data_IF_723834510199
#
_entry.id   IF_723834510199
#
_cell.length_a   1.000
_cell.length_b   1.000
_cell.length_c   1.000
_cell.angle_alpha   90.00
_cell.angle_beta   90.00
_cell.angle_gamma   90.00
#
_symmetry.space_group_name_H-M   'P 1'
#
loop_
_entity.id
_entity.type
_entity.pdbx_description
1 polymer ?
#
# COMPACT_ATOMS: atom_id res chain seq x y z
N UNK A 1 -19.26 -31.87 -33.19
CA UNK A 1 -18.97 -31.52 -32.06
C UNK A 1 -18.65 -29.48 -32.01
N UNK A 2 -19.72 -29.28 -32.20
CA UNK A 2 -19.57 -27.75 -32.13
C UNK A 2 -19.37 -26.53 -30.63
N UNK A 3 -17.56 -26.14 -30.68
CA UNK A 3 -17.72 -25.76 -29.96
C UNK A 3 -18.42 -24.36 -29.16
N UNK A 4 -19.14 -24.02 -28.37
CA UNK A 4 -19.99 -23.17 -27.39
C UNK A 4 -18.85 -22.14 -26.90
N UNK A 5 -18.20 -21.67 -28.10
CA UNK A 5 -17.50 -20.55 -27.66
C UNK A 5 -18.66 -19.26 -27.19
N UNK A 6 -19.60 -20.05 -25.73
CA UNK A 6 -20.36 -18.51 -25.58
C UNK A 6 -19.64 -17.24 -25.29
N UNK A 7 -20.16 -16.05 -25.91
CA UNK A 7 -19.83 -14.97 -25.75
C UNK A 7 -19.84 -14.50 -24.46
N UNK A 8 -18.89 -14.47 -23.61
CA UNK A 8 -18.57 -14.08 -22.19
C UNK A 8 -19.16 -12.32 -22.09
N UNK A 9 -20.71 -12.12 -21.83
CA UNK A 9 -20.92 -10.76 -21.37
C UNK A 9 -20.15 -10.67 -20.16
N UNK A 10 -19.42 -9.98 -19.22
CA UNK A 10 -18.83 -9.48 -18.05
C UNK A 10 -19.94 -8.78 -17.81
N UNK A 11 -20.04 -9.08 -16.13
CA UNK A 11 -21.51 -8.47 -15.77
C UNK A 11 -20.96 -6.90 -15.10
N UNK A 12 -21.88 -6.36 -14.97
CA UNK A 12 -21.45 -4.61 -14.79
C UNK A 12 -20.87 -4.71 -13.22
N UNK A 13 -21.21 -5.69 -12.37
CA UNK A 13 -20.73 -5.47 -11.05
C UNK A 13 -19.45 -6.39 -11.04
N UNK A 14 -18.73 -7.59 -12.02
CA UNK A 14 -17.86 -8.30 -11.90
C UNK A 14 -16.98 -7.29 -12.72
N UNK A 15 -17.39 -6.50 -13.76
CA UNK A 15 -16.04 -5.36 -14.13
C UNK A 15 -15.65 -4.60 -13.48
N UNK A 16 -16.57 -4.08 -12.75
CA UNK A 16 -16.17 -3.13 -11.81
C UNK A 16 -15.38 -2.71 -10.46
N UNK A 17 -15.48 -4.39 -10.00
CA UNK A 17 -14.92 -5.04 -9.20
C UNK A 17 -13.27 -5.34 -9.65
N UNK A 18 -13.13 -5.89 -10.70
CA UNK A 18 -12.01 -5.94 -11.95
C UNK A 18 -11.54 -4.95 -12.34
N UNK A 19 -12.26 -3.71 -12.11
CA UNK A 19 -11.52 -2.31 -12.14
C UNK A 19 -10.51 -1.92 -10.83
N UNK A 20 -11.69 -2.10 -9.88
CA UNK A 20 -11.17 -1.73 -8.95
C UNK A 20 -9.96 -2.48 -7.97
N UNK A 21 -9.77 -3.65 -8.65
CA UNK A 21 -8.62 -4.47 -8.23
C UNK A 21 -7.18 -3.42 -8.73
N UNK A 22 -7.90 -3.60 -9.99
CA UNK A 22 -6.39 -3.07 -10.92
C UNK A 22 -5.70 -1.65 -10.88
N UNK A 23 -6.49 -0.70 -9.96
CA UNK A 23 -6.77 0.42 -9.93
C UNK A 23 -5.80 0.11 -8.23
N UNK A 24 -6.34 -0.56 -7.36
CA UNK A 24 -5.89 -1.05 -6.07
C UNK A 24 -4.42 -1.50 -5.89
N UNK A 25 -4.27 -2.29 -7.49
CA UNK A 25 -2.95 -2.75 -7.98
C UNK A 25 -1.94 -1.66 -8.18
N UNK A 26 -2.55 -0.77 -9.10
CA UNK A 26 -1.58 0.58 -9.81
C UNK A 26 -0.87 1.14 -8.53
N UNK A 27 -2.38 1.75 -7.57
CA UNK A 27 -2.19 2.27 -5.89
C UNK A 27 -0.15 1.54 -5.34
N UNK A 28 -0.71 0.30 -5.34
CA UNK A 28 0.45 0.01 -4.19
C UNK A 28 1.71 -0.67 -4.83
N UNK A 29 1.95 -0.42 -6.35
CA UNK A 29 2.64 0.42 -7.50
C UNK A 29 3.50 1.71 -7.06
N UNK A 30 2.76 2.41 -7.28
CA UNK A 30 2.75 3.83 -6.92
C UNK A 30 3.11 4.15 -5.79
N UNK A 31 2.59 3.71 -4.90
CA UNK A 31 3.06 3.87 -2.92
C UNK A 31 4.77 3.48 -3.45
N UNK A 32 4.75 1.98 -3.63
CA UNK A 32 6.22 1.59 -3.54
C UNK A 32 7.28 2.80 -4.41
N UNK A 33 6.65 3.53 -5.90
CA UNK A 33 7.61 4.40 -6.30
C UNK A 33 7.47 5.96 -5.69
N UNK A 34 6.98 6.06 -4.68
CA UNK A 34 6.49 6.97 -3.56
C UNK A 34 7.68 7.17 -2.64
N UNK A 35 7.78 6.07 -1.90
CA UNK A 35 8.76 5.41 -1.20
C UNK A 35 9.94 5.57 -1.86
N UNK A 36 10.30 4.90 -2.94
CA UNK A 36 11.96 4.79 -3.75
C UNK A 36 12.16 6.16 -3.96
N UNK A 37 11.25 7.45 -4.53
CA UNK A 37 12.01 8.25 -4.74
C UNK A 37 12.07 9.28 -3.73
N UNK A 38 11.83 9.25 -1.97
CA UNK A 38 11.42 9.78 -1.04
C UNK A 38 10.81 11.02 -1.17
N UNK A 39 9.86 10.73 -1.58
CA UNK A 39 8.49 11.83 -1.91
C UNK A 39 7.53 12.18 -0.29
N UNK A 40 7.40 10.51 0.20
CA UNK A 40 5.87 10.59 1.44
C UNK A 40 5.75 11.63 2.14
N UNK A 41 6.70 12.55 2.34
CA UNK A 41 6.42 13.74 3.35
C UNK A 41 6.60 14.95 2.41
N UNK A 42 6.61 15.23 1.49
CA UNK A 42 6.89 16.23 0.59
C UNK A 42 5.30 17.06 0.65
N UNK A 43 4.40 16.20 1.25
CA UNK A 43 2.74 17.02 1.62
C UNK A 43 2.45 17.29 2.84
N UNK A 44 3.15 18.45 4.02
CA UNK A 44 2.98 18.18 5.48
C UNK A 44 1.77 18.27 6.29
N UNK A 45 0.36 18.44 5.17
CA UNK A 45 -0.77 18.68 6.06
C UNK A 45 -1.80 18.12 5.45
N UNK A 46 -2.75 17.39 6.58
CA UNK A 46 -3.65 16.56 5.74
C UNK A 46 -4.83 16.97 5.13
N UNK A 47 -5.41 17.45 4.17
CA UNK A 47 -5.88 17.96 3.27
C UNK A 47 -6.89 17.25 2.23
N UNK A 48 -7.48 16.81 2.81
CA UNK A 48 -8.86 15.83 2.15
C UNK A 48 -9.26 16.21 1.30
N UNK A 49 -9.89 17.08 0.73
CA UNK A 49 -10.58 18.27 -0.02
C UNK A 49 -9.55 19.54 -0.49
N UNK A 50 -8.84 20.01 0.46
CA UNK A 50 -8.64 20.87 -0.67
C UNK A 50 -7.12 20.79 -1.41
N UNK A 51 -6.71 19.38 -0.62
CA UNK A 51 -5.22 18.66 -1.92
C UNK A 51 -6.10 18.17 -2.54
N UNK A 52 -7.40 18.29 -3.40
CA UNK A 52 -7.74 17.65 -4.56
C UNK A 52 -6.93 18.34 -6.02
N UNK A 53 -6.59 19.70 -5.87
CA UNK A 53 -5.86 20.79 -6.75
C UNK A 53 -4.24 20.85 -6.08
N UNK A 54 -3.22 20.37 -7.05
CA UNK A 54 -1.93 21.04 -6.73
C UNK A 54 -1.91 22.72 -6.27
N UNK A 55 -1.01 23.09 -5.97
CA UNK A 55 -0.72 24.68 -5.60
C UNK A 55 -0.66 24.91 -7.41
N UNK A 56 -1.30 26.03 -7.64
CA UNK A 56 -1.62 26.88 -8.95
C UNK A 56 -0.65 28.03 -9.81
N UNK A 57 -0.51 28.43 -8.27
CA UNK A 57 0.23 29.19 -8.52
C UNK A 57 1.80 29.65 -8.08
N UNK A 58 2.86 29.70 -8.27
CA UNK A 58 4.11 29.48 -8.06
C UNK A 58 4.33 30.69 -6.44
N UNK A 59 3.32 31.43 -5.86
CA UNK A 59 3.16 31.84 -4.45
C UNK A 59 2.76 30.64 -3.67
N UNK A 60 1.60 29.66 -4.10
CA UNK A 60 1.67 28.73 -3.43
C UNK A 60 2.49 27.23 -3.46
N UNK A 61 3.35 27.46 -4.89
CA UNK A 61 4.32 26.31 -4.28
C UNK A 61 5.30 26.61 -3.72
N UNK A 62 5.96 27.83 -3.58
CA UNK A 62 6.86 28.58 -2.79
C UNK A 62 6.44 28.53 -1.14
N UNK A 63 5.15 28.79 -0.84
CA UNK A 63 4.85 28.93 0.52
C UNK A 63 4.59 26.97 0.54
N UNK A 64 4.51 25.95 -0.25
CA UNK A 64 4.35 24.52 0.64
C UNK A 64 6.15 23.94 0.29
N UNK A 65 7.11 24.52 -0.25
CA UNK A 65 8.62 24.02 0.47
C UNK A 65 8.58 24.62 1.19
N UNK A 66 8.48 25.86 1.62
CA UNK A 66 9.03 26.39 2.64
C UNK A 66 8.30 25.31 4.24
N UNK A 67 7.43 25.10 4.06
CA UNK A 67 6.37 24.12 5.10
C UNK A 67 7.66 23.02 4.80
N UNK A 68 7.70 22.42 3.73
CA UNK A 68 8.14 21.10 3.58
C UNK A 68 9.96 21.67 4.09
N UNK A 69 10.89 22.50 3.83
CA UNK A 69 11.69 22.99 4.72
C UNK A 69 12.06 22.61 6.27
N UNK A 70 10.64 22.81 6.74
CA UNK A 70 10.71 22.40 8.70
C UNK A 70 11.17 21.20 8.72
N UNK A 71 10.62 19.96 7.51
CA UNK A 71 10.89 18.72 8.07
C UNK A 71 12.15 18.38 8.32
N UNK A 72 12.37 17.68 9.28
CA UNK A 72 13.94 16.96 9.58
C UNK A 72 14.11 16.32 8.24
N UNK A 73 13.26 15.24 7.52
CA UNK A 73 13.42 15.06 6.22
C UNK A 73 13.90 15.77 5.23
N UNK A 74 13.99 17.02 4.94
CA UNK A 74 14.92 18.06 4.25
C UNK A 74 15.88 18.14 4.55
N UNK A 75 16.08 18.59 5.80
CA UNK A 75 17.63 18.80 6.49
C UNK A 75 18.23 17.68 6.04
N UNK A 76 18.19 16.14 6.21
CA UNK A 76 18.92 15.40 6.22
C UNK A 76 18.78 14.86 5.09
N UNK A 77 18.14 14.97 3.88
CA UNK A 77 18.42 14.21 2.65
C UNK A 77 17.89 15.30 1.54
N UNK A 78 17.96 15.93 1.70
CA UNK A 78 17.16 17.11 0.64
C UNK A 78 17.65 18.74 0.65
N UNK A 79 18.47 18.90 1.44
CA UNK A 79 19.20 20.39 1.83
C UNK A 79 19.17 20.96 0.78
N UNK A 80 19.85 20.54 -0.29
CA UNK A 80 20.24 21.46 -1.99
C UNK A 80 19.28 21.21 -2.85
N UNK A 81 18.05 20.80 -2.14
CA UNK A 81 16.63 20.13 -3.44
C UNK A 81 16.01 22.31 -3.72
N UNK A 82 16.20 22.44 -4.70
CA UNK A 82 15.12 23.35 -5.32
C UNK A 82 13.92 23.19 -5.67
N UNK A 83 12.87 24.36 -5.80
CA UNK A 83 11.75 24.49 -6.04
C UNK A 83 11.45 23.20 -7.28
N UNK A 84 12.02 23.50 -8.10
CA UNK A 84 11.92 21.94 -9.37
C UNK A 84 11.52 20.84 -8.73
N UNK A 85 12.50 20.22 -8.16
CA UNK A 85 13.06 19.19 -7.80
C UNK A 85 12.12 18.96 -6.60
N UNK A 86 11.48 20.11 -5.64
CA UNK A 86 10.63 20.04 -4.66
C UNK A 86 9.17 19.66 -5.18
N UNK A 87 8.86 20.23 -6.58
CA UNK A 87 7.44 20.02 -7.49
C UNK A 87 7.69 18.65 -7.57
N UNK A 88 8.89 17.71 -8.12
CA UNK A 88 8.57 16.38 -8.79
C UNK A 88 8.48 15.52 -7.62
N UNK A 89 8.89 15.80 -6.08
CA UNK A 89 8.38 14.74 -5.07
C UNK A 89 7.08 15.15 -4.69
N UNK A 90 6.69 16.07 -4.47
CA UNK A 90 5.35 16.95 -4.79
C UNK A 90 4.37 15.68 -5.49
N UNK A 91 4.51 15.87 -6.63
CA UNK A 91 3.88 15.61 -7.79
C UNK A 91 3.98 13.94 -7.39
N UNK A 92 5.01 13.28 -6.94
CA UNK A 92 4.53 11.39 -6.72
C UNK A 92 3.65 11.57 -5.53
N UNK A 93 3.69 12.49 -4.06
CA UNK A 93 2.91 11.91 -3.23
C UNK A 93 1.54 12.12 -3.53
N UNK A 94 1.70 13.74 -4.19
CA UNK A 94 0.01 14.13 -4.86
C UNK A 94 -0.93 12.97 -5.32
N UNK A 95 0.14 12.79 -6.80
CA UNK A 95 -0.75 11.28 -7.35
C UNK A 95 -1.32 10.26 -6.61
N UNK A 96 -0.24 9.84 -5.99
CA UNK A 96 -0.71 8.97 -4.52
C UNK A 96 -1.83 8.86 -4.03
N UNK A 97 -1.52 10.25 -3.52
CA UNK A 97 -3.04 10.55 -2.74
C UNK A 97 -4.60 10.55 -3.55
N UNK A 98 -4.81 11.43 -4.96
CA UNK A 98 -5.07 11.33 -6.16
C UNK A 98 -5.79 9.82 -6.11
N UNK A 99 -4.96 9.25 -6.68
CA UNK A 99 -5.25 7.30 -7.00
C UNK A 99 -5.99 7.15 -5.55
N UNK A 100 -5.71 7.17 -4.03
CA UNK A 100 -6.63 6.99 -3.22
C UNK A 100 -7.72 7.57 -2.58
N UNK A 101 -8.00 9.19 -3.43
CA UNK A 101 -9.40 9.12 -3.69
C UNK A 101 -10.26 8.73 -4.62
N UNK A 102 -9.59 8.52 -5.93
CA UNK A 102 -10.20 7.72 -7.13
C UNK A 102 -11.21 6.69 -6.81
N UNK A 103 -9.85 5.72 -6.12
CA UNK A 103 -10.39 4.60 -5.57
C UNK A 103 -11.59 4.75 -4.52
N UNK A 104 -11.70 5.74 -3.59
CA UNK A 104 -12.65 5.80 -2.65
C UNK A 104 -13.88 5.96 -3.92
N UNK A 105 -13.72 6.66 -4.77
CA UNK A 105 -15.30 7.30 -5.60
C UNK A 105 -15.89 6.21 -6.15
N UNK A 106 -14.63 5.25 -7.38
CA UNK A 106 -14.63 4.47 -8.21
C UNK A 106 -15.34 3.03 -7.25
N UNK A 107 -15.10 2.73 -6.33
CA UNK A 107 -15.60 2.04 -5.73
C UNK A 107 -17.24 2.14 -4.83
N UNK A 108 -17.00 3.60 -4.10
CA UNK A 108 -18.32 3.77 -3.74
C UNK A 108 -19.64 4.51 -4.56
N UNK A 109 -19.27 4.79 -5.56
CA UNK A 109 -20.39 5.23 -6.24
C UNK A 109 -21.37 4.23 -7.00
N UNK A 110 -20.42 3.18 -7.72
CA UNK A 110 -21.30 2.09 -8.09
C UNK A 110 -21.34 1.12 -6.90
N UNK A 111 -21.05 0.69 -5.70
CA UNK A 111 -21.57 0.18 -4.78
C UNK A 111 -23.47 0.56 -4.59
N UNK A 112 -23.15 1.89 -4.24
CA UNK A 112 -24.10 2.40 -3.86
C UNK A 112 -25.46 2.12 -5.09
N UNK A 113 -25.11 2.54 -6.43
CA UNK A 113 -25.91 2.38 -7.58
C UNK A 113 -26.67 0.97 -7.30
N UNK A 114 -25.21 0.12 -7.17
CA UNK A 114 -26.01 -1.60 -7.17
C UNK A 114 -26.66 -2.10 -5.69
N UNK A 115 -26.57 -1.96 -5.17
CA UNK A 115 -27.02 -1.92 -3.82
C UNK A 115 -28.93 -1.35 -4.18
N UNK A 116 -29.02 0.19 -4.52
CA UNK A 116 -30.31 0.32 -5.28
C UNK A 116 -30.79 -0.17 -6.26
N UNK A 117 -29.90 -0.46 -7.21
CA UNK A 117 -30.29 -0.97 -8.35
C UNK A 117 -30.82 -2.88 -7.70
N UNK A 118 -30.62 -3.40 -6.85
CA UNK A 118 -30.81 -4.78 -6.44
C UNK A 118 -29.70 -5.59 -7.51
N UNK A 119 -28.80 -4.73 -7.72
CA UNK A 119 -27.72 -6.09 -8.50
C UNK A 119 -27.00 -6.56 -7.60
N UNK A 120 -26.61 -6.33 -6.15
CA UNK A 120 -25.82 -7.16 -5.33
C UNK A 120 -27.27 -7.65 -4.60
N UNK A 121 -27.06 -8.98 -4.26
CA UNK A 121 -27.91 -10.04 -3.57
C UNK A 121 -27.75 -9.30 -1.49
N UNK A 122 -28.95 -9.29 -1.44
CA UNK A 122 -29.06 -8.87 -0.14
C UNK A 122 -28.17 -9.38 1.31
N UNK A 123 -28.06 -10.10 1.07
CA UNK A 123 -26.66 -11.29 1.85
C UNK A 123 -25.62 -10.82 1.61
N UNK A 124 -25.16 -10.35 0.89
CA UNK A 124 -24.13 -10.39 0.19
C UNK A 124 -23.30 -8.60 0.47
N UNK A 125 -24.50 -7.83 0.58
CA UNK A 125 -24.21 -6.36 0.73
C UNK A 125 -22.81 -6.00 2.16
N UNK A 126 -23.00 -6.94 2.97
CA UNK A 126 -22.18 -6.81 4.09
C UNK A 126 -20.79 -6.62 3.97
N UNK A 127 -20.59 -7.45 3.04
CA UNK A 127 -19.09 -8.09 2.36
C UNK A 127 -18.27 -6.76 1.70
N UNK A 128 -19.95 -6.01 0.88
CA UNK A 128 -19.23 -5.15 -0.28
C UNK A 128 -19.04 -3.80 0.53
N UNK A 129 -20.04 -3.65 1.79
CA UNK A 129 -19.86 -2.46 2.44
C UNK A 129 -18.78 -2.88 3.77
N UNK A 130 -18.41 -3.41 3.67
CA UNK A 130 -16.67 -3.93 4.26
C UNK A 130 -15.78 -3.58 3.59
N UNK A 131 -15.80 -3.97 2.47
CA UNK A 131 -14.44 -3.60 1.82
C UNK A 131 -14.63 -2.09 1.60
N UNK A 132 -15.59 -1.19 1.32
CA UNK A 132 -15.44 0.01 1.25
C UNK A 132 -15.16 0.61 2.53
N UNK A 133 -15.04 0.15 3.72
CA UNK A 133 -15.12 0.76 5.04
C UNK A 133 -13.48 0.50 5.02
N UNK A 134 -12.62 -0.74 4.87
CA UNK A 134 -11.71 -0.88 4.67
C UNK A 134 -10.57 -0.14 3.58
N UNK A 135 -11.12 0.45 2.91
CA UNK A 135 -10.83 1.27 2.01
C UNK A 135 -10.53 2.97 2.60
N UNK A 136 -11.69 3.36 3.52
CA UNK A 136 -11.36 4.56 4.32
C UNK A 136 -10.67 4.36 5.34
N UNK A 137 -10.94 3.29 6.24
CA UNK A 137 -9.58 3.05 6.88
C UNK A 137 -8.26 3.14 6.27
N UNK A 138 -7.93 2.57 5.38
CA UNK A 138 -6.70 2.70 4.51
C UNK A 138 -6.42 4.19 4.07
N UNK A 139 -7.10 4.93 4.39
CA UNK A 139 -6.76 6.50 4.28
C UNK A 139 -6.42 6.77 5.33
N UNK A 140 -7.07 6.74 6.38
CA UNK A 140 -6.77 7.16 7.73
C UNK A 140 -5.41 6.28 8.18
N UNK A 141 -4.96 5.28 7.81
CA UNK A 141 -4.19 4.60 7.96
C UNK A 141 -2.49 5.24 7.70
N UNK A 142 -3.00 5.70 6.17
CA UNK A 142 -2.02 6.28 5.12
C UNK A 142 -1.76 7.29 5.66
N UNK A 143 -2.71 8.52 6.40
CA UNK A 143 -2.39 9.76 7.22
C UNK A 143 -1.67 9.42 8.92
N UNK A 144 -2.01 8.49 8.92
CA UNK A 144 -1.41 8.05 10.21
C UNK A 144 -0.08 7.54 10.21
N UNK A 145 0.40 6.95 9.31
CA UNK A 145 2.05 6.60 8.82
C UNK A 145 2.33 7.99 8.35
N UNK A 146 2.30 9.04 7.51
CA UNK A 146 2.48 10.11 6.99
C UNK A 146 2.79 10.58 8.42
N UNK A 147 2.00 10.95 9.24
CA UNK A 147 2.48 12.21 10.71
C UNK A 147 3.28 11.29 11.61
N UNK A 148 3.83 10.30 11.54
CA UNK A 148 5.27 9.49 12.32
C UNK A 148 6.37 10.21 11.38
N UNK A 149 6.57 10.44 10.38
CA UNK A 149 7.39 11.33 9.81
C UNK A 149 7.67 12.79 9.81
N UNK A 150 6.35 13.63 10.67
CA UNK A 150 6.76 14.78 10.37
C UNK A 150 6.43 15.09 11.78
N UNK A 151 6.48 14.10 12.74
CA UNK A 151 6.78 14.64 14.46
C UNK A 151 8.19 13.71 14.55
N UNK A 152 8.37 14.37 15.77
CA UNK A 152 9.58 13.69 16.69
C UNK A 152 11.00 13.88 16.29
N UNK A 153 11.47 14.24 14.86
CA UNK A 153 12.88 14.58 14.56
C UNK A 153 12.84 13.00 14.13
N UNK A 154 12.08 12.61 13.38
CA UNK A 154 11.94 11.72 12.39
C UNK A 154 12.13 12.12 11.00
N UNK A 155 13.37 11.19 10.32
CA UNK A 155 13.65 11.91 8.80
C UNK A 155 12.83 10.81 8.20
N UNK A 156 11.86 10.17 8.57
CA UNK A 156 11.34 8.70 7.96
C UNK A 156 10.18 8.30 8.69
N UNK A 157 8.92 7.80 7.79
CA UNK A 157 7.97 6.97 8.13
C UNK A 157 8.34 6.20 9.12
N UNK A 158 7.45 5.71 10.25
CA UNK A 158 7.26 4.61 11.11
C UNK A 158 7.29 3.45 10.25
N UNK A 159 8.51 2.31 10.20
CA UNK A 159 8.22 1.19 9.83
C UNK A 159 6.94 0.12 10.35
N UNK A 160 6.37 0.33 11.26
CA UNK A 160 5.53 -0.37 11.77
C UNK A 160 3.66 0.04 11.26
N UNK A 161 3.76 1.51 10.77
CA UNK A 161 3.19 2.09 10.49
C UNK A 161 2.75 1.82 8.91
N UNK A 162 4.11 1.73 8.07
CA UNK A 162 4.15 1.63 6.93
C UNK A 162 3.90 0.14 6.80
N UNK A 163 4.55 -1.15 7.43
CA UNK A 163 3.89 -2.44 7.04
C UNK A 163 2.21 -2.18 7.52
N UNK A 164 1.71 -1.65 8.52
CA UNK A 164 -0.14 -1.91 8.45
C UNK A 164 -0.13 -1.49 7.66
N UNK A 165 0.00 -0.25 6.80
CA UNK A 165 -0.37 0.49 5.44
C UNK A 165 -0.44 -0.49 4.03
N UNK A 166 0.73 -0.66 4.31
CA UNK A 166 1.08 -1.52 3.01
C UNK A 166 0.16 -3.12 3.29
N UNK A 167 -0.14 -3.71 4.20
CA UNK A 167 -0.31 -5.19 4.80
C UNK A 167 -1.98 -5.16 4.79
N UNK A 168 -2.63 -3.90 4.98
CA UNK A 168 -4.26 -3.63 4.85
C UNK A 168 -4.49 -3.20 3.55
N UNK A 169 -3.98 -2.91 2.73
CA UNK A 169 -3.55 -2.51 1.20
C UNK A 169 -3.76 -4.32 0.88
N UNK A 170 -2.90 -5.03 0.67
CA UNK A 170 -3.04 -6.01 -0.27
C UNK A 170 -4.20 -6.89 0.72
N UNK A 171 -4.45 -7.18 1.51
CA UNK A 171 -5.91 -7.40 2.27
C UNK A 171 -6.89 -6.59 1.66
N UNK A 172 -7.06 -5.52 1.32
CA UNK A 172 -8.72 -4.79 0.07
C UNK A 172 -8.10 -5.79 -0.71
N UNK A 173 -6.89 -6.04 -1.50
CA UNK A 173 -6.39 -6.59 -2.64
C UNK A 173 -7.22 -7.96 -2.77
N UNK A 174 -7.35 -8.84 -1.48
CA UNK A 174 -7.49 -9.65 -1.62
C UNK A 174 -9.12 -9.85 -1.69
N UNK A 175 -9.83 -9.13 -0.65
CA UNK A 175 -11.09 -9.23 -0.51
C UNK A 175 -11.55 -8.87 -1.62
N UNK A 176 -11.06 -7.80 -2.51
CA UNK A 176 -11.68 -7.21 -4.15
C UNK A 176 -11.15 -8.74 -4.70
N UNK A 177 -10.51 -9.46 -4.79
CA UNK A 177 -10.10 -10.25 -5.39
C UNK A 177 -11.29 -11.74 -5.28
N UNK A 178 -11.90 -11.61 -3.53
CA UNK A 178 -12.51 -13.02 -3.19
C UNK A 178 -13.92 -12.43 -3.65
N UNK A 179 -14.17 -11.28 -3.66
CA UNK A 179 -15.77 -10.73 -4.18
C UNK A 179 -15.83 -10.86 -5.56
N UNK A 180 -14.76 -10.52 -6.21
CA UNK A 180 -14.77 -10.72 -7.67
C UNK A 180 -14.97 -12.26 -8.29
N UNK A 181 -13.96 -12.98 -7.28
CA UNK A 181 -14.02 -14.40 -7.86
C UNK A 181 -16.00 -15.15 -7.50
N UNK A 182 -16.48 -14.31 -6.69
CA UNK A 182 -17.57 -15.19 -5.71
C UNK A 182 -18.90 -14.64 -6.40
N UNK A 183 -18.88 -13.86 -7.71
CA UNK A 183 -20.09 -13.36 -8.64
C UNK A 183 -20.18 -13.95 -9.42
N UNK A 184 -19.28 -14.87 -10.12
CA UNK A 184 -19.73 -16.36 -10.77
C UNK A 184 -19.57 -17.82 -9.83
N UNK A 185 -20.51 -18.59 -10.20
CA UNK A 185 -20.18 -19.77 -10.41
C UNK A 185 -18.89 -21.04 -11.14
N UNK A 186 -18.31 -19.76 -11.52
CA UNK A 186 -17.21 -20.60 -12.62
C UNK A 186 -16.35 -21.12 -12.52
N UNK A 187 -15.82 -21.44 -10.97
CA UNK A 187 -14.85 -21.95 -10.51
C UNK A 187 -15.20 -23.35 -9.58
N UNK A 188 -15.05 -24.53 -10.16
CA UNK A 188 -15.41 -25.97 -9.92
C UNK A 188 -15.06 -25.86 -8.29
N UNK A 189 -16.36 -26.10 -7.25
CA UNK A 189 -16.03 -26.10 -5.88
C UNK A 189 -14.67 -27.27 -5.35
N UNK A 190 -13.59 -26.33 -5.53
CA UNK A 190 -12.70 -26.92 -4.74
C UNK A 190 -13.08 -28.48 -3.39
N UNK A 191 -12.55 -29.34 -3.56
CA UNK A 191 -12.90 -30.55 -2.28
C UNK A 191 -12.19 -29.82 -1.13
N UNK A 192 -13.26 -29.30 -0.11
CA UNK A 192 -12.45 -28.64 1.05
C UNK A 192 -11.36 -29.53 1.33
N UNK A 193 -10.94 -31.01 1.46
CA UNK A 193 -10.14 -31.50 2.02
C UNK A 193 -8.80 -31.94 1.62
N UNK A 194 -8.33 -31.09 -0.07
CA UNK A 194 -7.24 -31.72 -0.95
C UNK A 194 -5.97 -31.04 -0.18
N UNK A 195 -4.90 -31.72 0.00
CA UNK A 195 -3.59 -31.38 0.34
C UNK A 195 -3.41 -30.25 -0.56
N UNK A 196 -3.52 -30.03 -1.61
CA UNK A 196 -3.17 -28.66 -2.57
C UNK A 196 -3.82 -27.25 -1.86
N UNK A 197 -5.25 -27.20 -1.40
CA UNK A 197 -5.44 -26.55 -0.86
C UNK A 197 -5.05 -25.93 0.40
N UNK A 198 -4.75 -27.07 1.20
CA UNK A 198 -3.82 -26.73 2.08
C UNK A 198 -2.37 -26.11 2.17
N UNK A 199 -1.66 -26.32 1.34
CA UNK A 199 -0.61 -26.03 0.65
C UNK A 199 -0.34 -24.54 0.29
N UNK A 200 -1.67 -24.14 -0.66
CA UNK A 200 -2.13 -23.00 -1.29
C UNK A 200 -2.44 -22.11 -0.64
N UNK A 201 -3.12 -22.14 1.04
CA UNK A 201 -2.89 -21.46 2.29
C UNK A 201 -2.06 -21.28 2.84
N UNK A 202 -1.08 -22.25 3.03
CA UNK A 202 0.40 -21.71 3.71
C UNK A 202 0.86 -20.84 3.16
N UNK A 203 1.41 -21.38 1.37
CA UNK A 203 2.03 -20.14 0.30
C UNK A 203 1.52 -18.87 0.58
N UNK A 204 0.05 -18.66 0.45
CA UNK A 204 -0.82 -17.35 0.52
C UNK A 204 -0.02 -16.29 2.21
N UNK A 205 -0.35 -17.13 3.52
CA UNK A 205 0.44 -16.98 4.63
C UNK A 205 1.59 -16.56 4.47
N UNK A 206 2.69 -17.22 3.93
CA UNK A 206 3.48 -16.86 3.66
C UNK A 206 4.16 -16.09 2.81
N UNK A 207 3.53 -15.66 1.91
CA UNK A 207 3.77 -14.15 0.58
C UNK A 207 3.11 -13.13 1.43
N UNK A 208 2.25 -13.29 1.81
CA UNK A 208 1.42 -11.96 2.68
C UNK A 208 2.82 -12.06 3.90
N UNK A 209 3.25 -12.83 4.64
CA UNK A 209 4.49 -12.24 5.82
C UNK A 209 6.07 -11.81 4.69
N UNK A 210 5.86 -12.32 3.40
CA UNK A 210 7.35 -12.01 3.40
C UNK A 210 7.07 -10.35 2.63
N UNK A 211 5.81 -9.68 2.49
CA UNK A 211 5.08 -8.72 2.24
C UNK A 211 5.18 -7.99 3.55
N UNK A 212 5.27 -8.17 4.52
CA UNK A 212 4.93 -7.53 5.71
C UNK A 212 6.47 -7.11 6.35
N UNK A 213 7.84 -7.92 6.27
CA UNK A 213 9.05 -7.91 6.00
C UNK A 213 9.79 -7.31 5.42
N UNK A 214 9.37 -7.36 4.27
CA UNK A 214 9.90 -5.90 3.07
C UNK A 214 9.31 -4.93 3.45
N UNK A 215 8.17 -4.80 3.99
CA UNK A 215 7.41 -3.50 4.65
C UNK A 215 8.57 -2.65 5.65
N UNK A 216 9.01 -3.78 6.55
CA UNK A 216 10.17 -3.43 7.24
C UNK A 216 11.54 -3.06 6.97
N UNK A 217 11.84 -3.66 5.46
CA UNK A 217 12.84 -3.39 5.32
C UNK A 217 13.04 -2.18 4.94
N UNK A 218 11.85 -1.57 3.69
CA UNK A 218 11.74 -0.63 3.27
C UNK A 218 11.57 0.77 4.27
N UNK A 219 10.76 0.38 5.28
CA UNK A 219 10.89 1.61 6.37
C UNK A 219 12.22 1.99 6.82
N UNK A 220 12.76 1.23 7.13
CA UNK A 220 14.70 1.22 7.62
C UNK A 220 15.61 1.37 6.56
N UNK A 221 14.93 1.68 5.66
CA UNK A 221 15.95 1.29 4.67
C UNK A 221 17.02 0.53 4.20
N UNK A 222 16.52 -0.43 5.43
CA UNK A 222 17.81 -1.61 5.22
C UNK A 222 18.27 -2.52 4.17
N UNK A 223 17.66 -2.23 2.90
CA UNK A 223 17.96 -3.10 1.70
C UNK A 223 18.83 -2.83 0.77
N UNK A 224 19.95 -1.52 1.82
CA UNK A 224 21.40 -1.13 1.14
C UNK A 224 22.36 -1.92 1.74
N UNK A 225 22.20 -2.65 3.27
CA UNK A 225 23.15 -2.44 4.09
C UNK A 225 24.13 -3.19 3.88
N UNK A 226 23.32 -4.67 3.48
CA UNK A 226 24.76 -5.67 2.80
C UNK A 226 23.64 -5.91 1.25
N UNK A 227 24.93 -6.01 0.56
CA UNK A 227 25.17 -6.17 -0.68
C UNK A 227 25.85 -7.23 -1.36
N UNK A 228 25.84 -8.29 -0.82
CA UNK A 228 26.72 -9.51 -0.91
C UNK A 228 25.65 -10.77 -1.01
N UNK A 229 25.93 -11.86 -1.96
CA UNK A 229 24.78 -12.87 -1.47
C UNK A 229 25.51 -14.07 -2.21
N UNK A 230 25.56 -15.18 -1.64
CA UNK A 230 24.56 -15.88 -0.75
C UNK A 230 25.11 -15.46 0.67
N UNK A 231 26.32 -14.93 1.30
CA UNK A 231 27.07 -14.56 2.57
C UNK A 231 26.81 -12.90 2.58
N UNK A 232 26.45 -12.59 3.81
CA UNK A 232 26.06 -10.68 4.32
C UNK A 232 27.63 -10.57 4.90
N UNK A 233 28.15 -9.84 4.08
CA UNK A 233 29.66 -9.36 4.27
C UNK A 233 30.17 -10.92 4.47
N UNK A 234 30.73 -12.16 4.10
CA UNK A 234 31.23 -13.18 4.24
C UNK A 234 30.86 -14.19 5.55
N UNK A 235 29.85 -13.55 5.97
CA UNK A 235 29.28 -14.14 7.46
C UNK A 235 27.82 -14.90 6.74
N UNK A 236 27.51 -16.08 7.59
CA UNK A 236 26.26 -16.47 6.69
C UNK A 236 24.85 -16.22 7.32
N UNK A 237 25.24 -15.15 8.60
CA UNK A 237 24.32 -14.72 9.50
C UNK A 237 25.41 -13.36 10.10
N UNK A 238 24.15 -12.17 9.58
CA UNK A 238 25.09 -11.01 9.66
C UNK A 238 25.35 -10.58 10.86
N UNK A 239 26.62 -9.90 11.29
CA UNK A 239 27.19 -9.42 12.85
C UNK A 239 26.03 -8.06 13.42
N UNK A 240 25.59 -8.48 14.34
CA UNK A 240 25.00 -7.30 15.02
C UNK A 240 23.62 -8.06 15.09
N UNK A 241 23.09 -9.28 14.13
CA UNK A 241 21.67 -9.85 14.12
C UNK A 241 20.93 -9.45 15.47
N UNK A 242 21.65 -9.75 16.54
CA UNK A 242 20.60 -10.06 17.81
C UNK A 242 20.78 -9.09 19.07
N UNK A 243 21.77 -7.46 18.47
CA UNK A 243 22.13 -6.52 19.11
C UNK A 243 21.43 -5.95 20.05
N UNK A 244 20.38 -5.47 19.72
CA UNK A 244 18.82 -4.93 20.61
C UNK A 244 18.48 -5.51 21.61
N UNK A 245 18.35 -5.03 22.67
CA UNK A 245 17.84 -5.00 24.22
C UNK A 245 16.37 -4.05 24.11
N UNK A 246 15.12 -5.13 24.67
CA UNK A 246 14.71 -6.65 24.53
C UNK A 246 15.18 -7.44 23.14
N UNK A 247 15.51 -8.39 22.85
CA UNK A 247 15.40 -9.17 21.68
C UNK A 247 14.39 -9.80 20.82
N UNK A 248 13.52 -9.35 20.90
CA UNK A 248 12.45 -9.02 19.99
C UNK A 248 12.15 -7.96 19.03
N UNK A 249 13.04 -6.92 19.66
CA UNK A 249 13.12 -5.92 18.59
C UNK A 249 14.15 -6.02 17.00
N UNK A 250 14.91 -7.09 17.40
CA UNK A 250 15.84 -7.08 16.80
C UNK A 250 14.79 -7.54 15.20
N UNK A 251 14.12 -8.17 15.51
CA UNK A 251 13.01 -8.65 14.17
C UNK A 251 12.50 -7.15 13.42
N UNK A 252 12.29 -6.26 13.90
CA UNK A 252 11.29 -5.36 13.91
C UNK A 252 12.55 -3.91 13.73
N UNK A 253 13.50 -3.28 14.40
CA UNK A 253 14.23 -2.33 14.17
C UNK A 253 16.08 -2.36 14.39
N UNK A 254 16.18 -3.72 14.13
CA UNK A 254 18.00 -4.19 13.94
C UNK A 254 17.66 -4.54 12.28
N UNK A 255 18.47 -3.32 11.60
CA UNK A 255 18.95 -2.90 10.12
C UNK A 255 19.00 -4.70 9.59
N UNK A 256 20.22 -4.99 10.26
CA UNK A 256 20.86 -6.52 9.88
C UNK A 256 19.89 -7.48 9.92
N UNK A 257 19.07 -7.43 10.73
CA UNK A 257 18.04 -8.16 11.36
C UNK A 257 17.11 -8.47 10.17
N UNK A 258 16.36 -7.48 10.25
CA UNK A 258 15.47 -7.35 9.01
C UNK A 258 16.05 -7.40 7.89
N UNK A 259 17.08 -7.19 7.46
CA UNK A 259 17.63 -7.97 5.76
C UNK A 259 18.05 -9.05 5.53
N UNK A 260 18.29 -10.07 6.87
CA UNK A 260 18.31 -11.43 6.70
C UNK A 260 17.10 -12.11 6.94
N UNK A 261 16.22 -11.67 7.82
CA UNK A 261 14.73 -12.32 7.55
C UNK A 261 13.75 -12.44 6.64
N UNK A 262 14.41 -10.76 5.59
CA UNK A 262 13.69 -11.18 4.44
C UNK A 262 14.18 -11.73 3.40
#
# INVERSE_FOLDING_TARGET
>A
MKSKFLKYKADKVELWLYVSMLLVAAMIILGGATRLTNSGLSITEWAPIKGILPPLNNQSWVSEFEKYKLIPEFLAEHSDMDLSGFKTIYFWEWSHRQLGRIIGLVYAIPLIIFIISKKIQKEKIFNFVGVLLLICMQGIIGWWMVSSGLENDRIDVSQYRLATHLGVAFIILACLFWLWKNQKERWPEISKKNSLTRYTKILTLLVYLQIILGAFVAGLKAGRTYNTWPLMDGDFVPRGYMRLDPYWKNIFENISAVQFNH
#
